data_IF_839213893336
#
_entry.id   IF_839213893336
#
_cell.length_a   1.000
_cell.length_b   1.000
_cell.length_c   1.000
_cell.angle_alpha   90.00
_cell.angle_beta   90.00
_cell.angle_gamma   90.00
#
_symmetry.space_group_name_H-M   'P 1'
#
loop_
_entity.id
_entity.type
_entity.pdbx_description
1 polymer ?
#
# COMPACT_ATOMS: atom_id res chain seq x y z
N UNK A 1 -41.03 -6.85 -15.95
CA UNK A 1 -39.71 -7.13 -15.56
C UNK A 1 -39.63 -7.32 -14.16
N UNK A 2 -39.47 -8.26 -14.01
CA UNK A 2 -39.77 -9.14 -12.17
C UNK A 2 -38.74 -8.78 -11.32
N UNK A 3 -38.36 -7.31 -11.07
CA UNK A 3 -37.89 -6.84 -9.65
C UNK A 3 -38.00 -7.77 -8.54
N UNK A 4 -38.75 -8.51 -8.34
CA UNK A 4 -39.14 -9.48 -6.94
C UNK A 4 -38.24 -10.38 -7.33
N UNK A 5 -38.24 -11.26 -8.40
CA UNK A 5 -36.81 -12.46 -8.65
C UNK A 5 -35.52 -12.15 -7.98
N UNK A 6 -35.27 -10.70 -8.88
CA UNK A 6 -34.13 -10.11 -8.51
C UNK A 6 -33.93 -9.58 -6.97
N UNK A 7 -34.45 -9.24 -6.35
CA UNK A 7 -34.45 -8.86 -5.40
C UNK A 7 -34.09 -10.17 -4.50
N UNK A 8 -34.67 -10.89 -4.54
CA UNK A 8 -35.15 -12.85 -3.78
C UNK A 8 -33.70 -13.14 -4.20
N UNK A 9 -33.15 -13.25 -4.95
CA UNK A 9 -31.60 -13.85 -5.13
C UNK A 9 -30.97 -13.10 -4.44
N UNK A 10 -31.00 -11.64 -3.88
CA UNK A 10 -30.13 -11.36 -3.08
C UNK A 10 -29.85 -11.30 -2.13
N UNK A 11 -31.41 -11.29 -1.18
CA UNK A 11 -32.20 -11.42 -0.55
C UNK A 11 -31.57 -12.91 0.22
N UNK A 12 -31.65 -13.94 -0.79
CA UNK A 12 -31.19 -15.52 -0.76
C UNK A 12 -29.59 -15.51 -0.25
N UNK A 13 -29.19 -14.94 -1.14
CA UNK A 13 -27.19 -15.06 -1.16
C UNK A 13 -27.13 -14.27 0.51
N UNK A 14 -27.93 -12.93 0.63
CA UNK A 14 -27.38 -12.53 2.03
C UNK A 14 -27.88 -13.31 3.39
N UNK A 15 -29.08 -14.09 3.17
CA UNK A 15 -29.32 -14.86 4.52
C UNK A 15 -28.09 -16.42 4.30
N UNK A 16 -27.84 -17.16 3.27
CA UNK A 16 -27.30 -18.19 3.12
C UNK A 16 -25.71 -17.62 3.44
N UNK A 17 -25.26 -16.69 3.21
CA UNK A 17 -23.91 -15.54 3.68
C UNK A 17 -23.63 -16.11 4.86
N UNK A 18 -24.77 -15.02 5.96
CA UNK A 18 -24.57 -14.72 7.48
C UNK A 18 -25.00 -16.56 7.93
N UNK A 19 -25.78 -17.55 6.86
CA UNK A 19 -25.80 -18.47 7.93
C UNK A 19 -24.53 -19.49 7.77
N UNK A 20 -23.61 -18.83 6.56
CA UNK A 20 -22.30 -20.16 6.58
C UNK A 20 -21.10 -19.48 7.85
N UNK A 21 -21.14 -18.12 7.65
CA UNK A 21 -20.63 -17.04 9.01
C UNK A 21 -21.17 -17.30 10.37
N UNK A 22 -21.94 -17.73 10.60
CA UNK A 22 -22.71 -18.49 11.97
C UNK A 22 -21.84 -19.54 12.25
N UNK A 23 -21.85 -20.75 11.00
CA UNK A 23 -21.02 -22.21 11.23
C UNK A 23 -19.78 -22.02 11.24
N UNK A 24 -19.14 -20.95 10.65
CA UNK A 24 -17.42 -21.18 10.37
C UNK A 24 -16.71 -19.85 10.37
N UNK A 25 -17.23 -18.87 10.40
CA UNK A 25 -16.85 -17.64 10.59
C UNK A 25 -16.30 -16.72 11.36
N UNK A 26 -16.90 -17.50 13.12
CA UNK A 26 -16.39 -16.85 14.25
C UNK A 26 -14.67 -17.49 14.61
N UNK A 27 -14.18 -16.80 14.95
CA UNK A 27 -12.49 -16.93 15.19
C UNK A 27 -12.56 -17.07 16.41
N UNK A 28 -12.33 -18.50 16.10
CA UNK A 28 -11.80 -19.33 17.59
C UNK A 28 -10.29 -19.27 18.06
N UNK A 29 -9.85 -18.96 19.15
CA UNK A 29 -8.87 -18.56 19.53
C UNK A 29 -7.58 -19.10 18.15
N UNK A 30 -6.55 -18.55 18.46
CA UNK A 30 -5.49 -18.48 17.64
C UNK A 30 -4.42 -19.78 16.75
N UNK A 31 -4.78 -20.89 17.82
CA UNK A 31 -3.99 -22.10 17.65
C UNK A 31 -4.65 -22.86 16.41
N UNK A 32 -5.65 -22.77 15.41
CA UNK A 32 -6.17 -23.25 14.36
C UNK A 32 -6.63 -22.42 13.20
N UNK A 33 -5.97 -21.27 12.96
CA UNK A 33 -6.33 -20.29 11.98
C UNK A 33 -6.43 -20.56 10.55
N UNK A 34 -5.30 -21.51 10.49
CA UNK A 34 -5.61 -21.90 8.61
C UNK A 34 -6.77 -23.06 8.63
N UNK A 35 -7.05 -23.89 9.33
CA UNK A 35 -8.18 -24.69 8.87
C UNK A 35 -9.82 -23.80 9.08
N UNK A 36 -9.58 -22.41 10.04
CA UNK A 36 -10.85 -22.23 9.79
C UNK A 36 -10.99 -20.92 9.01
N UNK A 37 -9.96 -20.73 8.42
CA UNK A 37 -9.65 -19.98 6.91
C UNK A 37 -10.63 -20.82 5.34
N UNK A 38 -9.81 -22.17 5.50
CA UNK A 38 -10.08 -23.34 4.64
C UNK A 38 -11.60 -23.43 4.69
N UNK A 39 -11.91 -24.04 6.47
CA UNK A 39 -13.55 -24.27 6.23
C UNK A 39 -14.16 -23.19 5.87
N UNK A 40 -13.72 -21.58 5.88
CA UNK A 40 -14.69 -20.41 5.39
C UNK A 40 -14.84 -20.55 4.04
N UNK A 41 -13.16 -20.38 3.27
CA UNK A 41 -13.35 -20.36 2.00
C UNK A 41 -14.28 -21.41 1.06
N UNK A 42 -14.25 -23.48 1.93
CA UNK A 42 -15.21 -24.09 1.20
C UNK A 42 -16.91 -23.81 1.60
N UNK A 43 -17.22 -23.10 2.87
CA UNK A 43 -18.78 -22.83 2.90
C UNK A 43 -18.73 -21.02 1.67
N UNK A 44 -18.12 -20.77 1.58
CA UNK A 44 -17.74 -19.69 0.41
C UNK A 44 -18.15 -20.16 -1.01
N UNK A 45 -17.48 -21.34 -1.37
CA UNK A 45 -17.44 -21.85 -2.32
C UNK A 45 -19.03 -22.19 -2.92
N UNK A 46 -19.74 -22.96 -1.84
CA UNK A 46 -20.86 -23.50 -1.96
C UNK A 46 -21.94 -22.27 -2.07
N UNK A 47 -21.69 -21.14 -1.59
CA UNK A 47 -22.36 -20.03 -1.94
C UNK A 47 -22.23 -19.39 -3.46
N UNK A 48 -21.08 -19.94 -3.90
CA UNK A 48 -20.69 -19.23 -5.63
C UNK A 48 -21.70 -19.94 -6.18
N UNK A 49 -21.49 -22.02 -5.64
CA UNK A 49 -22.15 -22.47 -6.78
C UNK A 49 -23.80 -21.94 -6.99
N UNK A 50 -24.38 -21.49 -6.04
CA UNK A 50 -25.81 -21.60 -5.67
C UNK A 50 -26.02 -20.53 -6.22
N UNK A 51 -25.36 -19.16 -6.06
CA UNK A 51 -25.73 -17.73 -5.81
C UNK A 51 -25.11 -17.24 -7.50
N UNK A 52 -24.10 -17.42 -7.66
CA UNK A 52 -23.24 -16.86 -8.81
C UNK A 52 -23.14 -17.17 -9.89
N UNK A 53 -22.65 -16.42 -11.13
CA UNK A 53 -22.33 -17.24 -12.44
C UNK A 53 -20.77 -17.89 -12.36
N UNK A 54 -20.65 -18.90 -13.26
CA UNK A 54 -19.42 -19.91 -12.88
C UNK A 54 -17.94 -18.60 -13.44
N UNK A 55 -17.66 -18.41 -12.65
CA UNK A 55 -15.78 -17.41 -12.34
C UNK A 55 -16.20 -16.61 -11.22
N UNK A 56 -17.47 -15.90 -11.12
CA UNK A 56 -17.51 -14.81 -9.85
C UNK A 56 -16.91 -15.64 -8.97
N UNK A 57 -16.72 -14.86 -7.81
CA UNK A 57 -16.46 -14.90 -6.37
C UNK A 57 -17.14 -13.84 -5.16
N UNK A 58 -16.95 -14.08 -4.37
CA UNK A 58 -17.54 -13.15 -2.98
C UNK A 58 -16.87 -11.83 -3.02
N UNK A 59 -15.11 -12.36 -3.16
CA UNK A 59 -14.49 -11.31 -2.33
C UNK A 59 -13.98 -11.53 -1.12
N UNK A 60 -15.04 -12.31 -0.17
CA UNK A 60 -14.24 -12.58 1.46
C UNK A 60 -13.69 -13.88 1.65
N UNK A 61 -13.20 -14.62 0.34
CA UNK A 61 -12.28 -15.87 0.79
C UNK A 61 -10.88 -15.87 1.15
N UNK A 62 -10.58 -14.60 0.99
CA UNK A 62 -9.33 -14.19 2.04
C UNK A 62 -9.65 -13.87 3.24
N UNK A 63 -10.64 -13.25 4.05
CA UNK A 63 -11.18 -12.16 4.71
C UNK A 63 -11.89 -13.09 5.64
N UNK A 64 -11.94 -12.96 6.82
CA UNK A 64 -12.85 -13.77 8.11
C UNK A 64 -12.97 -12.27 9.55
N UNK A 65 -13.78 -11.91 9.66
CA UNK A 65 -14.17 -10.98 10.70
C UNK A 65 -15.14 -11.24 11.83
N UNK A 66 -14.62 -11.01 12.20
CA UNK A 66 -15.94 -11.16 13.90
C UNK A 66 -17.27 -10.61 13.59
N UNK A 67 -17.80 -9.84 12.92
CA UNK A 67 -18.92 -9.89 11.95
C UNK A 67 -19.06 -9.73 10.48
N UNK A 68 -20.57 -10.47 9.94
CA UNK A 68 -20.75 -10.86 9.03
C UNK A 68 -20.10 -9.97 7.92
N UNK A 69 -20.28 -10.13 6.80
CA UNK A 69 -20.04 -8.97 5.71
C UNK A 69 -21.24 -8.61 5.41
N UNK A 70 -22.20 -9.97 5.46
CA UNK A 70 -23.51 -9.47 5.34
C UNK A 70 -24.70 -10.24 6.21
N UNK A 71 -25.79 -9.78 6.50
CA UNK A 71 -26.27 -9.61 7.82
C UNK A 71 -28.18 -9.47 7.44
N UNK A 72 -28.53 -10.48 7.04
CA UNK A 72 -30.29 -10.15 6.92
C UNK A 72 -30.98 -9.30 7.78
N UNK A 73 -30.87 -9.31 8.73
CA UNK A 73 -30.84 -8.46 10.17
C UNK A 73 -30.52 -6.84 9.57
N UNK A 74 -29.14 -6.42 9.39
CA UNK A 74 -28.30 -5.17 9.25
C UNK A 74 -28.33 -4.68 7.89
N UNK A 75 -28.48 -5.29 6.63
CA UNK A 75 -28.67 -5.53 5.48
C UNK A 75 -29.88 -4.93 4.64
N UNK A 76 -30.02 -3.53 4.05
CA UNK A 76 -31.07 -3.29 3.44
C UNK A 76 -31.11 -3.27 2.27
N UNK A 77 -31.52 -3.85 0.91
CA UNK A 77 -31.79 -3.19 -0.31
C UNK A 77 -32.32 -1.34 -0.69
N UNK A 78 -31.06 -1.01 -0.99
CA UNK A 78 -31.85 0.44 -1.64
C UNK A 78 -32.12 0.62 -2.76
N UNK A 79 -31.72 -0.34 -3.70
CA UNK A 79 -32.52 0.15 -5.08
C UNK A 79 -32.28 -0.76 -5.74
N UNK A 80 -33.48 -1.20 -6.70
CA UNK A 80 -33.17 -2.62 -7.39
C UNK A 80 -33.36 -2.04 -9.14
N UNK A 81 -32.69 -2.26 -9.97
CA UNK A 81 -32.88 -1.63 -11.63
C UNK A 81 -32.76 -3.14 -12.50
N UNK A 82 -33.91 -3.18 -13.23
CA UNK A 82 -33.68 -4.39 -14.20
C UNK A 82 -33.60 -4.21 -15.46
N UNK A 83 -32.90 -4.78 -16.17
CA UNK A 83 -32.52 -4.79 -17.73
C UNK A 83 -33.75 -5.42 -18.16
N UNK A 84 -33.16 -6.17 -19.54
CA UNK A 84 -34.06 -6.97 -20.43
C UNK A 84 -32.82 -8.81 -19.69
N UNK A 85 -32.07 -8.90 -19.46
CA UNK A 85 -31.50 -9.83 -19.38
C UNK A 85 -29.99 -9.44 -17.83
N UNK A 86 -30.19 -8.08 -17.64
CA UNK A 86 -29.19 -7.90 -16.61
C UNK A 86 -29.53 -7.08 -15.40
N UNK A 87 -28.99 -6.66 -14.33
CA UNK A 87 -29.57 -6.28 -13.65
C UNK A 87 -28.49 -5.77 -12.23
N UNK A 88 -28.72 -4.53 -11.68
CA UNK A 88 -28.09 -4.19 -10.52
C UNK A 88 -28.68 -3.90 -9.11
N UNK A 89 -28.28 -4.41 -8.39
CA UNK A 89 -29.47 -4.40 -7.05
C UNK A 89 -28.02 -3.63 -6.02
N UNK A 90 -28.50 -2.32 -5.42
CA UNK A 90 -27.78 -2.00 -4.01
C UNK A 90 -27.94 -2.15 -3.22
N UNK A 91 -27.36 -2.41 -2.02
CA UNK A 91 -27.69 -2.13 -0.38
C UNK A 91 -26.67 -1.71 0.50
N UNK A 92 -26.92 -1.39 1.68
CA UNK A 92 -26.18 -0.97 3.00
C UNK A 92 -26.43 -1.57 3.93
N UNK A 93 -25.04 -2.24 4.28
CA UNK A 93 -25.26 -2.74 5.88
C UNK A 93 -24.98 -1.85 6.98
N UNK A 94 -25.82 -1.70 8.25
CA UNK A 94 -25.50 -0.58 9.50
C UNK A 94 -24.46 -1.81 10.40
N UNK A 95 -23.26 -1.92 10.47
CA UNK A 95 -23.15 -2.34 11.63
C UNK A 95 -22.53 -1.52 12.73
N UNK A 96 -23.10 -0.28 12.77
CA UNK A 96 -23.01 0.36 13.96
C UNK A 96 -22.55 1.94 13.10
N UNK A 97 -20.90 2.40 13.35
CA UNK A 97 -20.45 3.88 13.19
C UNK A 97 -20.12 3.99 11.73
N UNK A 98 -19.99 2.86 11.05
CA UNK A 98 -19.58 3.26 9.61
C UNK A 98 -20.24 2.07 8.63
N UNK A 99 -21.32 2.47 7.84
CA UNK A 99 -22.33 1.48 6.88
C UNK A 99 -21.37 1.10 5.86
N UNK A 100 -21.36 -0.26 5.43
CA UNK A 100 -20.64 -0.59 4.10
C UNK A 100 -21.70 -0.35 3.50
N UNK A 101 -21.46 -0.75 1.70
CA UNK A 101 -22.36 -0.26 0.97
C UNK A 101 -21.96 -1.58 -0.28
N UNK A 102 -22.96 -1.83 -0.96
CA UNK A 102 -22.63 -3.24 -2.11
C UNK A 102 -23.37 -2.97 -3.35
N UNK A 103 -22.90 -3.26 -4.07
CA UNK A 103 -23.73 -3.66 -5.56
C UNK A 103 -23.40 -4.86 -6.15
N UNK A 104 -24.59 -5.22 -6.41
CA UNK A 104 -24.91 -6.69 -7.08
C UNK A 104 -24.81 -6.36 -8.41
N UNK A 105 -23.97 -6.65 -8.96
CA UNK A 105 -24.49 -6.96 -10.61
C UNK A 105 -25.08 -8.40 -11.12
N UNK A 106 -26.35 -8.51 -11.85
CA UNK A 106 -26.54 -10.45 -12.01
C UNK A 106 -27.08 -9.99 -13.59
N UNK A 107 -26.95 -11.20 -14.23
CA UNK A 107 -27.32 -12.04 -15.42
C UNK A 107 -28.17 -13.25 -15.35
N UNK A 108 -29.03 -12.75 -16.23
CA UNK A 108 -30.10 -13.91 -16.54
C UNK A 108 -29.52 -15.60 -17.17
N UNK A 109 -29.60 -16.45 -16.71
CA UNK A 109 -28.84 -17.60 -17.14
C UNK A 109 -30.44 -18.30 -16.73
N UNK A 110 -30.41 -19.34 -17.72
CA UNK A 110 -31.69 -20.41 -17.98
C UNK A 110 -32.86 -20.08 -17.20
N UNK A 111 -33.30 -19.03 -17.49
CA UNK A 111 -34.45 -18.16 -16.67
C UNK A 111 -34.54 -17.49 -15.26
N UNK A 112 -33.24 -18.35 -14.74
CA UNK A 112 -32.86 -17.42 -12.95
C UNK A 112 -31.88 -16.47 -13.32
N UNK A 113 -32.21 -15.73 -12.25
CA UNK A 113 -31.18 -14.51 -11.68
C UNK A 113 -30.15 -15.00 -11.27
N UNK A 114 -28.53 -14.83 -12.00
CA UNK A 114 -26.82 -15.31 -11.13
C UNK A 114 -26.19 -14.08 -11.09
N UNK A 115 -25.78 -13.76 -9.91
CA UNK A 115 -24.52 -12.67 -9.52
C UNK A 115 -23.61 -12.80 -10.22
N UNK A 116 -23.34 -12.00 -10.80
CA UNK A 116 -22.07 -12.06 -11.86
C UNK A 116 -20.96 -11.62 -11.36
N UNK A 117 -21.15 -10.30 -10.40
CA UNK A 117 -20.00 -9.44 -9.58
C UNK A 117 -21.07 -8.98 -8.38
N UNK A 118 -19.75 -9.01 -7.53
CA UNK A 118 -20.40 -8.64 -5.81
C UNK A 118 -19.18 -7.23 -6.11
N UNK A 119 -19.29 -5.81 -6.12
CA UNK A 119 -18.72 -5.08 -5.52
C UNK A 119 -19.63 -4.25 -4.13
N UNK A 120 -17.93 -3.93 -3.12
CA UNK A 120 -18.41 -3.31 -2.02
C UNK A 120 -17.72 -1.68 -1.86
N UNK A 121 -18.30 -1.01 -0.99
CA UNK A 121 -17.81 0.54 -1.27
C UNK A 121 -18.10 1.12 0.49
N UNK A 122 -16.60 1.51 0.79
CA UNK A 122 -17.33 2.66 2.00
C UNK A 122 -18.02 4.01 2.34
N UNK A 123 -17.73 4.40 0.90
CA UNK A 123 -18.72 5.61 0.49
C UNK A 123 -20.18 5.10 -0.06
N UNK A 124 -21.22 6.46 0.66
CA UNK A 124 -22.38 6.26 -0.60
C UNK A 124 -22.58 6.52 -1.79
N UNK A 125 -23.17 6.25 -2.99
CA UNK A 125 -23.21 6.45 -4.00
C UNK A 125 -23.24 7.81 -4.35
N UNK A 126 -22.39 8.06 -5.13
CA UNK A 126 -22.32 9.90 -5.77
C UNK A 126 -21.74 10.92 -4.47
N UNK A 127 -21.01 9.80 -3.22
CA UNK A 127 -20.16 11.03 -2.58
C UNK A 127 -18.92 11.72 -3.04
N UNK A 128 -18.73 12.67 -3.23
CA UNK A 128 -17.23 13.10 -3.45
C UNK A 128 -16.12 12.57 -2.95
N UNK A 129 -15.16 12.14 -3.73
CA UNK A 129 -14.19 11.27 -3.01
C UNK A 129 -13.53 12.44 -2.17
N UNK A 130 -13.03 13.71 -1.90
CA UNK A 130 -13.12 14.76 -0.71
C UNK A 130 -13.81 16.12 -1.18
N UNK A 131 -14.32 16.40 -0.08
CA UNK A 131 -14.84 17.94 -0.10
C UNK A 131 -14.32 19.23 -1.13
N UNK A 132 -15.12 19.23 -1.87
CA UNK A 132 -14.59 20.49 -3.42
C UNK A 132 -13.67 22.08 -2.86
N UNK A 133 -13.78 21.99 -1.34
CA UNK A 133 -13.25 23.14 -1.02
C UNK A 133 -11.93 22.68 -0.55
N UNK A 134 -11.38 21.62 0.14
CA UNK A 134 -10.25 21.03 0.75
C UNK A 134 -9.63 20.68 -1.10
N UNK A 135 -10.41 19.96 -2.19
CA UNK A 135 -9.93 20.04 -3.27
C UNK A 135 -9.17 20.59 -3.76
N UNK A 136 -9.96 22.10 -3.91
CA UNK A 136 -9.30 23.37 -4.21
C UNK A 136 -7.36 23.66 -3.20
N UNK A 137 -7.79 23.42 -1.89
CA UNK A 137 -6.72 23.50 -1.21
C UNK A 137 -5.67 22.83 -1.97
N UNK A 138 -5.74 21.56 -1.86
CA UNK A 138 -4.81 20.23 -2.39
C UNK A 138 -4.14 20.95 -3.48
N UNK A 139 -5.05 21.48 -4.61
CA UNK A 139 -4.72 21.92 -6.48
C UNK A 139 -3.67 22.80 -6.36
N UNK A 140 -3.94 23.54 -5.26
CA UNK A 140 -3.25 25.16 -5.07
C UNK A 140 -1.77 24.44 -4.17
N UNK A 141 -1.59 23.68 -3.73
CA UNK A 141 -0.37 23.40 -2.97
C UNK A 141 0.77 23.22 -3.58
N UNK A 142 0.24 22.59 -4.76
CA UNK A 142 1.83 22.62 -5.62
C UNK A 142 2.51 23.77 -6.48
N UNK A 143 3.25 24.00 -6.63
CA UNK A 143 3.54 24.80 -7.83
C UNK A 143 4.89 24.85 -8.54
N UNK A 144 4.80 25.79 -9.33
CA UNK A 144 5.69 25.61 -10.35
C UNK A 144 7.55 25.86 -10.02
N UNK A 145 7.32 26.27 -8.93
CA UNK A 145 8.78 27.09 -8.57
C UNK A 145 8.64 26.45 -6.86
N UNK A 146 7.69 25.18 -6.56
CA UNK A 146 8.30 24.87 -5.18
C UNK A 146 9.94 24.00 -5.01
N UNK A 147 10.05 24.36 -3.98
CA UNK A 147 11.56 23.90 -4.06
C UNK A 147 12.05 22.78 -4.35
N UNK A 148 13.36 22.19 -4.78
CA UNK A 148 14.17 21.11 -4.68
C UNK A 148 14.75 20.72 -3.98
N UNK A 149 15.00 19.92 -3.33
CA UNK A 149 15.54 20.23 -1.89
C UNK A 149 17.19 19.45 -2.17
N UNK A 150 18.26 19.07 -1.39
CA UNK A 150 19.07 18.54 -1.61
C UNK A 150 18.70 17.14 -1.12
N UNK A 151 19.41 16.07 -1.68
CA UNK A 151 19.78 14.74 -1.45
C UNK A 151 20.39 14.74 0.10
N UNK A 152 19.98 13.98 0.75
CA UNK A 152 20.49 13.41 1.66
C UNK A 152 22.04 12.44 1.45
N UNK A 153 23.30 13.04 2.14
CA UNK A 153 24.50 12.89 1.78
C UNK A 153 24.98 11.57 1.83
N UNK A 154 24.29 10.58 2.34
CA UNK A 154 24.34 9.08 2.68
C UNK A 154 23.90 8.52 1.38
N UNK A 155 22.51 9.04 0.80
CA UNK A 155 22.04 8.42 -0.42
C UNK A 155 23.11 8.48 -1.58
N UNK A 156 23.43 7.12 -1.68
CA UNK A 156 24.02 6.74 -3.54
C UNK A 156 23.26 6.19 -4.08
N UNK A 157 22.08 7.29 -5.00
CA UNK A 157 21.28 6.90 -6.07
C UNK A 157 21.89 6.79 -7.48
N UNK A 158 21.40 5.91 -8.00
CA UNK A 158 22.15 4.90 -9.25
C UNK A 158 20.73 4.88 -10.15
N UNK A 159 19.80 5.78 -10.21
CA UNK A 159 18.57 5.27 -10.91
C UNK A 159 18.52 4.93 -12.38
N UNK A 160 19.68 5.80 -13.51
CA UNK A 160 19.99 5.08 -14.82
C UNK A 160 20.23 3.83 -14.90
N UNK A 161 20.90 3.34 -13.84
CA UNK A 161 20.93 1.57 -13.88
C UNK A 161 19.61 0.84 -13.10
N UNK A 162 18.89 1.60 -12.86
CA UNK A 162 17.25 0.74 -12.74
C UNK A 162 16.72 0.88 -13.63
N UNK A 163 17.05 1.61 -14.95
CA UNK A 163 16.28 1.54 -16.24
C UNK A 163 17.35 0.65 -17.14
N UNK A 164 18.11 0.62 -16.94
CA UNK A 164 19.17 -0.31 -17.84
C UNK A 164 18.66 -1.59 -18.15
N UNK A 165 17.89 -1.69 -19.40
CA UNK A 165 17.69 -3.32 -19.69
C UNK A 165 18.87 -4.18 -20.53
N UNK A 166 18.64 -4.93 -19.96
CA UNK A 166 19.48 -6.31 -20.00
C UNK A 166 20.39 -6.58 -18.95
N UNK A 167 20.80 -4.87 -17.90
CA UNK A 167 21.53 -4.73 -16.70
C UNK A 167 21.83 -6.49 -16.06
N UNK A 168 22.67 -7.22 -15.87
CA UNK A 168 22.50 -8.40 -14.73
C UNK A 168 22.12 -7.78 -13.66
N UNK A 169 21.51 -8.49 -12.74
CA UNK A 169 21.17 -7.75 -11.32
C UNK A 169 21.01 -9.26 -10.28
N UNK A 170 21.31 -9.20 -9.24
CA UNK A 170 20.57 -10.58 -8.07
C UNK A 170 20.00 -9.95 -6.90
N UNK A 171 18.54 -9.46 -7.18
CA UNK A 171 18.15 -9.09 -6.30
C UNK A 171 17.59 -10.29 -5.42
N UNK A 172 17.69 -11.83 -6.10
CA UNK A 172 17.04 -13.07 -4.53
C UNK A 172 18.46 -13.72 -4.78
N UNK A 173 19.37 -13.49 -5.28
CA UNK A 173 20.95 -14.22 -4.76
C UNK A 173 21.46 -14.58 -6.06
N UNK A 174 20.41 -15.17 -6.78
CA UNK A 174 20.62 -15.61 -8.44
C UNK A 174 20.84 -14.45 -9.65
N UNK A 175 21.51 -13.99 -10.50
CA UNK A 175 21.87 -13.08 -11.48
C UNK A 175 20.52 -13.37 -12.48
N UNK A 176 19.63 -12.11 -12.81
CA UNK A 176 18.28 -12.03 -13.81
C UNK A 176 18.83 -11.22 -14.61
N UNK A 177 18.10 -10.71 -15.59
CA UNK A 177 18.33 -9.82 -16.39
C UNK A 177 16.93 -8.68 -15.65
N UNK A 178 17.43 -7.43 -16.20
CA UNK A 178 16.43 -5.86 -16.06
C UNK A 178 15.68 -6.16 -17.12
N UNK A 179 14.74 -6.09 -17.13
CA UNK A 179 13.44 -5.74 -18.09
C UNK A 179 13.12 -4.35 -17.74
N UNK A 180 12.92 -3.60 -18.97
CA UNK A 180 12.27 -2.29 -18.92
C UNK A 180 10.76 -2.44 -20.18
N UNK A 181 9.82 -2.18 -19.09
CA UNK A 181 8.41 -2.08 -19.56
C UNK A 181 8.12 -1.03 -20.20
N UNK A 182 7.55 -0.81 -21.33
CA UNK A 182 6.63 0.60 -21.32
C UNK A 182 5.39 0.30 -21.18
N UNK A 183 4.69 0.93 -20.27
CA UNK A 183 3.50 0.85 -19.93
C UNK A 183 2.20 1.24 -20.94
N UNK A 184 2.70 2.93 -21.47
CA UNK A 184 1.76 3.43 -22.20
C UNK A 184 2.21 5.09 -21.76
N UNK A 185 1.07 6.15 -22.30
CA UNK A 185 1.29 7.37 -22.23
C UNK A 185 0.26 7.62 -21.01
N UNK A 186 0.48 8.80 -20.04
CA UNK A 186 -0.31 9.42 -19.09
C UNK A 186 0.12 10.91 -19.18
N UNK A 187 -1.58 11.16 -19.31
CA UNK A 187 -1.82 12.62 -19.75
C UNK A 187 -1.85 13.26 -18.20
N UNK A 188 -1.26 14.48 -18.09
CA UNK A 188 -1.21 15.31 -16.90
C UNK A 188 -1.89 16.83 -17.45
N UNK A 189 -3.21 17.07 -17.33
CA UNK A 189 -3.19 18.08 -18.30
C UNK A 189 -3.60 19.04 -17.27
N UNK A 190 -3.37 19.01 -15.63
CA UNK A 190 -3.16 19.46 -14.57
C UNK A 190 -1.87 20.39 -14.47
N UNK A 191 -1.42 19.45 -14.99
CA UNK A 191 0.43 19.70 -14.19
C UNK A 191 0.38 19.43 -12.70
N UNK A 192 -0.45 18.99 -11.53
CA UNK A 192 -0.84 18.62 -10.58
C UNK A 192 -0.45 17.42 -10.52
N UNK A 193 0.48 16.50 -10.46
CA UNK A 193 0.44 15.01 -9.98
C UNK A 193 0.38 14.60 -8.14
N UNK A 194 -0.36 13.42 -7.71
CA UNK A 194 -0.05 12.72 -7.04
C UNK A 194 0.10 11.54 -6.97
N UNK A 195 1.19 11.00 -5.89
CA UNK A 195 2.00 9.48 -5.88
C UNK A 195 1.11 9.03 -4.83
N UNK A 196 0.70 7.91 -4.52
CA UNK A 196 0.15 6.93 -3.74
C UNK A 196 -0.17 5.63 -3.90
N UNK A 197 -0.68 4.82 -2.52
CA UNK A 197 -1.21 3.74 -2.55
C UNK A 197 -2.30 3.86 -3.00
N UNK A 198 -3.06 3.51 -3.98
CA UNK A 198 -4.71 3.41 -4.64
C UNK A 198 -5.32 2.32 -3.90
N UNK A 199 -6.43 2.59 -3.58
CA UNK A 199 -7.30 2.02 -2.65
C UNK A 199 -7.93 2.80 -1.62
N UNK A 200 -7.05 3.77 -1.04
CA UNK A 200 -7.66 4.33 0.38
C UNK A 200 -8.63 5.40 0.50
N UNK A 201 -9.51 5.77 -0.38
CA UNK A 201 -10.38 6.91 -0.56
C UNK A 201 -9.57 8.27 -1.22
N UNK A 202 -10.07 9.21 0.05
CA UNK A 202 -9.07 10.23 0.43
C UNK A 202 -7.87 9.99 1.42
N UNK A 203 -7.79 9.06 1.86
CA UNK A 203 -7.62 8.71 3.40
C UNK A 203 -5.54 9.23 2.60
N UNK A 204 -5.01 10.12 3.44
CA UNK A 204 -3.26 10.22 2.87
C UNK A 204 -3.31 10.80 1.46
N UNK A 205 -4.53 11.42 0.61
CA UNK A 205 -4.22 12.33 -0.42
C UNK A 205 -3.50 13.76 -0.30
N UNK A 206 -2.57 13.46 -1.16
CA UNK A 206 -1.47 15.08 -1.15
C UNK A 206 -0.80 14.89 -2.45
N UNK A 207 -0.66 16.45 -2.92
CA UNK A 207 0.20 16.36 -4.05
C UNK A 207 1.21 16.36 -4.17
N UNK A 208 2.44 15.90 -4.95
CA UNK A 208 3.58 16.49 -5.05
C UNK A 208 4.08 18.00 -5.33
N UNK A 209 4.77 18.54 -3.88
CA UNK A 209 4.86 19.93 -3.83
C UNK A 209 4.96 20.60 -5.61
N UNK A 210 5.80 19.97 -6.10
CA UNK A 210 6.30 20.53 -7.60
C UNK A 210 5.22 20.26 -8.67
N UNK A 211 4.65 21.06 -9.59
CA UNK A 211 3.57 21.05 -10.81
C UNK A 211 4.81 20.60 -11.88
N UNK A 212 4.47 19.91 -12.44
CA UNK A 212 5.15 19.80 -13.64
C UNK A 212 3.81 20.83 -15.20
N UNK A 213 4.56 21.38 -16.19
CA UNK A 213 3.47 21.75 -17.53
C UNK A 213 2.71 20.84 -17.39
N UNK A 214 1.57 21.27 -18.56
CA UNK A 214 0.32 20.24 -18.89
C UNK A 214 1.21 19.44 -20.38
N UNK A 215 0.80 18.08 -20.25
CA UNK A 215 1.68 17.26 -21.25
C UNK A 215 1.26 15.83 -20.99
N UNK A 216 1.36 15.02 -21.86
CA UNK A 216 1.45 13.20 -22.26
C UNK A 216 3.05 13.44 -21.86
N UNK A 217 2.84 11.68 -21.19
CA UNK A 217 4.55 11.44 -20.90
C UNK A 217 4.39 10.30 -20.68
N UNK A 218 5.58 9.32 -21.18
CA UNK A 218 5.62 7.98 -21.35
C UNK A 218 5.72 7.25 -19.63
N UNK A 219 5.03 6.25 -19.63
CA UNK A 219 5.45 5.72 -18.52
C UNK A 219 6.02 4.54 -18.40
N UNK A 220 7.36 3.92 -17.93
CA UNK A 220 8.02 2.62 -17.47
C UNK A 220 8.02 2.10 -16.59
N UNK A 221 8.14 0.97 -16.51
CA UNK A 221 8.44 0.25 -14.95
C UNK A 221 9.94 -0.78 -15.50
N UNK A 222 10.56 -1.06 -14.74
CA UNK A 222 11.83 -1.59 -14.73
C UNK A 222 11.63 -3.13 -14.22
N UNK A 223 11.74 -4.22 -14.45
CA UNK A 223 11.48 -5.61 -13.46
C UNK A 223 12.84 -6.53 -13.16
N UNK A 224 12.52 -7.39 -12.21
CA UNK A 224 13.27 -8.52 -12.30
C UNK A 224 13.02 -9.39 -11.77
N UNK A 225 12.90 -10.61 -12.60
CA UNK A 225 12.58 -11.94 -12.26
C UNK A 225 11.04 -11.68 -11.98
N UNK A 226 9.92 -11.14 -12.94
CA UNK A 226 8.90 -10.41 -12.46
C UNK A 226 8.36 -9.53 -11.57
N UNK A 227 9.43 -9.06 -10.51
CA UNK A 227 9.36 -8.24 -9.44
C UNK A 227 9.79 -6.95 -9.90
N UNK A 228 8.89 -5.46 -9.79
CA UNK A 228 9.04 -4.27 -10.07
C UNK A 228 9.98 -3.62 -9.51
N UNK A 229 11.20 -3.26 -10.21
CA UNK A 229 12.36 -2.39 -9.50
C UNK A 229 11.98 -0.99 -9.46
N UNK A 230 11.37 -0.56 -10.42
CA UNK A 230 10.92 1.23 -9.90
C UNK A 230 9.86 1.56 -11.48
N UNK A 231 9.51 2.55 -10.77
CA UNK A 231 8.45 3.07 -11.90
C UNK A 231 8.70 4.35 -12.57
N UNK A 232 8.84 5.18 -13.69
CA UNK A 232 9.26 5.94 -13.79
C UNK A 232 8.45 6.80 -15.11
N UNK A 233 7.95 7.99 -14.95
CA UNK A 233 7.49 8.93 -15.98
C UNK A 233 8.57 9.80 -16.68
N UNK A 234 8.63 9.75 -18.05
CA UNK A 234 9.62 10.78 -18.39
C UNK A 234 8.59 11.54 -19.09
N UNK A 235 9.09 12.81 -18.52
CA UNK A 235 8.76 13.68 -18.69
C UNK A 235 9.63 15.28 -20.08
N UNK A 236 10.86 14.67 -19.83
CA UNK A 236 11.48 15.48 -20.92
C UNK A 236 12.36 14.28 -22.03
N UNK A 237 12.85 14.65 -22.68
CA UNK A 237 14.27 13.91 -23.69
C UNK A 237 15.46 14.28 -22.99
N UNK A 238 15.26 15.69 -22.13
CA UNK A 238 16.70 16.37 -21.48
C UNK A 238 17.68 15.05 -20.92
N UNK A 239 18.78 14.84 -21.07
CA UNK A 239 19.70 13.39 -19.80
C UNK A 239 19.30 14.24 -18.64
N UNK A 240 19.16 13.26 -17.24
CA UNK A 240 19.08 13.63 -15.89
C UNK A 240 20.59 13.94 -15.36
N UNK A 241 20.79 14.73 -14.58
CA UNK A 241 21.95 14.95 -14.32
C UNK A 241 22.30 14.83 -12.71
N UNK A 242 21.13 15.76 -12.12
CA UNK A 242 20.74 15.10 -10.66
C UNK A 242 19.61 14.86 -10.34
N UNK A 243 19.53 14.61 -9.04
CA UNK A 243 18.65 13.83 -8.33
C UNK A 243 17.74 14.49 -7.04
N UNK A 244 16.58 15.18 -7.01
CA UNK A 244 16.10 15.40 -6.04
C UNK A 244 15.15 14.74 -5.54
N UNK A 245 14.64 15.18 -4.11
CA UNK A 245 13.16 14.33 -3.14
C UNK A 245 12.01 14.88 -4.30
N UNK A 246 11.14 13.73 -4.74
CA UNK A 246 9.96 14.37 -5.24
C UNK A 246 8.81 14.09 -3.89
N UNK A 247 9.01 15.63 -2.89
CA UNK A 247 8.60 15.76 -1.83
C UNK A 247 6.76 15.77 -2.12
N UNK A 248 6.28 15.47 -1.37
CA UNK A 248 4.33 15.74 -1.29
C UNK A 248 4.64 16.92 -0.14
N UNK A 249 3.39 17.60 -1.00
CA UNK A 249 2.79 19.18 -0.37
C UNK A 249 3.21 19.34 1.00
N UNK A 250 4.47 19.67 1.84
CA UNK A 250 4.19 19.53 3.63
C UNK A 250 4.61 18.42 4.21
N UNK A 251 5.08 17.28 3.53
CA UNK A 251 5.76 16.29 4.05
C UNK A 251 7.16 15.67 3.09
N UNK A 252 6.89 14.42 2.96
CA UNK A 252 8.16 13.66 2.81
C UNK A 252 7.89 13.32 1.20
N UNK A 253 9.33 13.00 0.67
CA UNK A 253 8.86 12.06 -0.61
C UNK A 253 8.77 10.43 -0.70
N UNK A 254 8.26 10.24 0.52
CA UNK A 254 8.58 8.62 0.72
C UNK A 254 6.52 8.27 0.91
N UNK A 255 6.40 7.24 -0.14
CA UNK A 255 5.23 7.18 0.06
C UNK A 255 4.76 5.84 0.97
N UNK A 256 4.04 5.85 1.54
CA UNK A 256 3.53 4.56 2.31
C UNK A 256 2.32 3.65 1.36
N UNK A 257 2.77 2.55 1.33
CA UNK A 257 2.27 1.45 0.72
C UNK A 257 1.48 -0.06 1.86
N UNK A 258 0.02 0.14 1.88
CA UNK A 258 -0.03 -1.20 1.91
C UNK A 258 -1.47 -2.04 1.46
N UNK A 259 -1.70 -1.26 0.11
CA UNK A 259 -2.77 -2.36 -0.95
C UNK A 259 -1.14 -3.04 -1.70
N UNK A 260 0.17 -2.92 -1.46
CA UNK A 260 1.05 -3.44 -2.13
C UNK A 260 1.27 -2.71 -4.00
N UNK A 261 0.88 -1.60 -4.02
CA UNK A 261 0.62 -0.61 -5.31
C UNK A 261 1.25 0.46 -5.16
N UNK A 262 1.51 1.16 -6.15
CA UNK A 262 1.50 2.75 -6.16
C UNK A 262 1.10 2.88 -7.87
N UNK A 263 0.00 4.04 -7.53
CA UNK A 263 -0.14 4.82 -8.65
C UNK A 263 0.43 6.14 -8.49
N UNK A 264 0.19 6.82 -10.27
CA UNK A 264 0.77 8.05 -10.58
C UNK A 264 -0.58 8.87 -11.20
N UNK A 265 -1.30 9.44 -10.62
CA UNK A 265 -1.92 9.82 -11.12
C UNK A 265 -2.45 11.34 -11.42
N UNK A 266 -3.05 12.09 -12.43
CA UNK A 266 -3.38 13.72 -12.34
C UNK A 266 -4.72 13.66 -11.07
N UNK A 267 -3.85 14.98 -10.57
CA UNK A 267 -5.22 15.19 -9.14
C UNK A 267 -6.09 15.44 -9.34
N UNK A 268 -6.13 16.58 -9.93
CA UNK A 268 -7.76 17.63 -10.77
C UNK A 268 -8.68 16.40 -11.05
N UNK A 269 -8.05 15.64 -12.01
CA UNK A 269 -9.34 14.37 -12.34
C UNK A 269 -9.47 13.69 -11.29
N UNK A 270 -9.09 13.09 -10.09
CA UNK A 270 -8.94 11.82 -9.32
C UNK A 270 -10.09 12.77 -8.34
N UNK A 271 -9.84 13.87 -7.86
CA UNK A 271 -10.42 14.80 -6.93
C UNK A 271 -11.79 15.57 -7.64
N UNK A 272 -12.11 14.98 -9.08
CA UNK A 272 -13.15 15.31 -9.81
C UNK A 272 -14.08 13.83 -9.47
N UNK A 273 -14.09 12.66 -9.37
CA UNK A 273 -14.08 11.66 -9.17
C UNK A 273 -15.27 11.16 -8.11
N UNK A 274 -16.29 10.73 -8.01
CA UNK A 274 -16.84 9.95 -6.91
C UNK A 274 -16.05 9.06 -6.19
N UNK A 275 -16.62 8.78 -4.86
CA UNK A 275 -15.71 7.89 -4.55
C UNK A 275 -15.66 6.36 -4.78
N UNK A 276 -16.62 6.18 -4.72
CA UNK A 276 -17.38 4.97 -5.36
C UNK A 276 -16.23 4.70 -6.91
N UNK A 277 -16.35 5.39 -7.77
CA UNK A 277 -15.89 5.83 -9.19
C UNK A 277 -14.30 5.07 -8.84
N UNK A 278 -13.72 5.69 -7.82
CA UNK A 278 -12.27 5.34 -7.50
C UNK A 278 -11.89 4.11 -6.76
N UNK A 279 -12.83 3.64 -6.11
CA UNK A 279 -13.05 1.89 -5.69
C UNK A 279 -13.10 0.88 -6.96
N UNK A 280 -13.95 1.49 -7.72
CA UNK A 280 -14.31 0.56 -8.82
C UNK A 280 -13.12 0.56 -10.07
N UNK A 281 -12.00 1.28 -10.06
CA UNK A 281 -11.06 1.75 -10.61
C UNK A 281 -10.19 0.82 -10.12
N UNK A 282 -9.80 0.60 -8.34
CA UNK A 282 -8.80 0.48 -8.09
C UNK A 282 -9.28 -1.41 -8.29
N UNK A 283 -10.63 -1.91 -8.07
CA UNK A 283 -10.87 -3.07 -7.91
C UNK A 283 -10.40 -3.52 -9.24
N UNK A 284 -10.54 -3.03 -10.76
CA UNK A 284 -10.61 -3.50 -11.95
C UNK A 284 -9.17 -3.29 -12.15
N UNK A 285 -8.49 -2.41 -11.82
CA UNK A 285 -7.18 -3.08 -12.20
C UNK A 285 -6.39 -3.19 -11.24
N UNK A 286 -6.33 -3.29 -9.92
CA UNK A 286 -5.83 -4.79 -8.91
C UNK A 286 -5.67 -5.42 -10.00
N UNK A 287 -6.90 -6.26 -9.90
CA UNK A 287 -6.78 -7.71 -10.77
C UNK A 287 -5.69 -7.72 -11.79
N UNK A 288 -5.74 -6.77 -12.16
CA UNK A 288 -4.54 -6.45 -14.18
C UNK A 288 -3.86 -6.90 -13.14
N UNK A 289 -3.01 -6.06 -12.12
CA UNK A 289 -1.23 -6.51 -11.99
C UNK A 289 -1.03 -7.87 -11.34
N UNK A 290 -1.88 -8.72 -11.63
CA UNK A 290 -1.55 -9.95 -11.48
C UNK A 290 -0.70 -10.86 -12.52
N UNK A 291 -0.97 -10.22 -13.83
CA UNK A 291 -0.45 -10.52 -14.83
C UNK A 291 -0.06 -9.73 -16.00
N UNK A 292 0.62 -8.25 -15.49
CA UNK A 292 0.78 -7.60 -15.62
C UNK A 292 1.62 -6.52 -15.26
N UNK A 293 3.08 -5.78 -15.97
CA UNK A 293 3.90 -5.41 -14.94
C UNK A 293 3.42 -3.80 -14.29
N UNK A 294 2.30 -3.56 -15.00
CA UNK A 294 1.20 -2.08 -14.59
C UNK A 294 0.48 -2.13 -15.87
N UNK A 295 -0.12 -0.94 -15.16
CA UNK A 295 -1.79 -0.32 -16.20
C UNK A 295 -1.83 1.00 -16.28
N UNK A 296 -2.05 1.38 -17.42
CA UNK A 296 -1.94 2.88 -17.69
C UNK A 296 -4.05 2.82 -17.60
N UNK A 297 -4.82 3.98 -17.44
CA UNK A 297 -5.63 4.11 -16.83
C UNK A 297 -6.21 5.59 -17.10
N UNK A 298 -7.67 5.80 -17.38
CA UNK A 298 -8.51 6.83 -17.56
C UNK A 298 -9.15 6.67 -15.92
N UNK A 299 -9.13 8.03 -15.72
CA UNK A 299 -9.73 8.71 -13.65
C UNK A 299 -11.31 8.58 -14.18
N UNK A 300 -11.14 9.14 -15.52
CA UNK A 300 -12.70 9.87 -15.86
C UNK A 300 -13.45 9.46 -17.00
N UNK A 301 -12.71 8.69 -17.94
CA UNK A 301 -13.11 7.68 -19.30
C UNK A 301 -12.60 8.65 -20.38
N UNK A 302 -12.09 10.02 -20.19
CA UNK A 302 -11.46 10.95 -21.47
C UNK A 302 -10.37 10.89 -21.59
N UNK A 303 -9.38 10.66 -21.00
CA UNK A 303 -7.91 10.77 -21.29
C UNK A 303 -7.43 9.51 -20.25
N UNK A 304 -5.81 9.08 -20.62
CA UNK A 304 -4.93 7.83 -19.60
C UNK A 304 -4.40 8.73 -18.89
N UNK A 305 -4.94 8.95 -17.72
CA UNK A 305 -4.92 10.17 -16.76
C UNK A 305 -3.83 9.30 -15.43
N UNK A 306 -3.83 8.10 -15.32
CA UNK A 306 -3.49 7.15 -14.53
C UNK A 306 -2.21 6.16 -14.94
N UNK A 307 -1.10 5.85 -13.63
CA UNK A 307 -0.87 4.66 -14.35
C UNK A 307 -0.65 4.05 -12.83
N UNK A 308 -0.89 2.70 -12.58
CA UNK A 308 -0.74 2.07 -11.17
C UNK A 308 0.36 0.88 -11.88
N UNK A 309 1.37 0.43 -10.53
CA UNK A 309 2.03 -1.17 -10.54
C UNK A 309 1.72 -1.50 -9.72
N UNK A 310 2.45 -2.43 -9.76
CA UNK A 310 2.37 -3.31 -7.84
C UNK A 310 3.80 -3.10 -7.25
N UNK A 311 3.88 -2.64 -6.15
CA UNK A 311 5.02 -2.45 -5.57
C UNK A 311 5.74 -3.61 -5.44
N UNK A 312 7.31 -3.35 -5.37
CA UNK A 312 8.53 -4.07 -5.45
C UNK A 312 8.16 -5.53 -4.82
N UNK A 313 8.48 -5.12 -3.41
CA UNK A 313 8.05 -6.47 -2.23
C UNK A 313 6.86 -6.66 -1.66
N UNK A 314 5.83 -5.72 -2.03
CA UNK A 314 4.67 -5.39 -1.84
C UNK A 314 4.36 -4.02 -0.30
N UNK A 315 3.72 -4.15 0.51
CA UNK A 315 3.49 -2.77 1.53
C UNK A 315 5.42 -2.70 1.89
N UNK A 316 5.04 -1.16 1.76
CA UNK A 316 6.67 -0.63 2.38
C UNK A 316 6.48 1.21 2.63
N UNK A 317 7.74 1.33 2.33
CA UNK A 317 7.64 2.83 2.14
C UNK A 317 8.96 3.19 1.20
N UNK A 318 8.26 3.91 0.06
CA UNK A 318 8.48 3.93 -0.78
C UNK A 318 9.24 5.49 -1.28
N UNK A 319 10.53 5.68 -1.32
CA UNK A 319 11.09 7.16 -2.13
C UNK A 319 10.57 7.22 -3.41
N UNK A 320 10.15 8.94 -3.65
CA UNK A 320 10.23 9.18 -5.20
C UNK A 320 11.25 10.18 -5.48
N UNK A 321 11.41 10.32 -6.81
CA UNK A 321 12.82 11.42 -6.91
C UNK A 321 12.31 12.07 -8.68
N UNK A 322 12.42 13.85 -8.06
CA UNK A 322 12.71 14.45 -10.23
C UNK A 322 13.78 14.23 -10.27
N UNK A 323 14.14 13.62 -11.46
CA UNK A 323 15.15 13.96 -12.33
C UNK A 323 15.61 15.00 -12.74
N UNK A 324 16.51 15.67 -12.75
CA UNK A 324 16.82 17.46 -13.20
C UNK A 324 17.78 17.36 -14.13
N UNK A 325 17.44 17.92 -15.06
CA UNK A 325 18.44 18.42 -16.27
C UNK A 325 19.44 19.70 -16.22
N UNK A 326 19.97 19.87 -16.95
CA UNK A 326 21.63 20.54 -16.96
C UNK A 326 20.51 22.26 -17.04
N UNK A 327 19.33 22.24 -17.42
CA UNK A 327 19.16 23.71 -17.40
C UNK A 327 18.21 23.77 -16.02
N UNK A 328 17.84 22.78 -15.70
CA UNK A 328 17.50 22.61 -14.36
C UNK A 328 15.69 22.39 -13.94
N UNK A 329 15.01 21.92 -15.71
CA UNK A 329 13.96 21.73 -15.74
C UNK A 329 14.09 20.12 -15.42
N UNK A 330 12.49 19.89 -14.77
CA UNK A 330 12.32 18.16 -14.62
C UNK A 330 12.67 17.43 -15.77
N UNK A 331 13.05 16.31 -15.87
CA UNK A 331 13.06 15.67 -17.21
C UNK A 331 12.34 14.01 -16.67
N UNK A 332 12.31 13.67 -15.27
CA UNK A 332 11.97 12.56 -15.05
C UNK A 332 10.81 11.95 -13.56
N UNK A 333 10.28 11.57 -13.36
CA UNK A 333 9.55 11.46 -12.03
C UNK A 333 10.09 9.76 -12.02
N UNK A 334 10.47 9.33 -10.76
CA UNK A 334 10.91 7.66 -10.20
C UNK A 334 10.27 7.51 -8.63
N UNK A 335 9.61 6.52 -9.04
CA UNK A 335 9.12 5.56 -7.78
C UNK A 335 10.55 4.67 -7.47
N UNK A 336 11.04 4.58 -6.44
CA UNK A 336 11.94 3.35 -6.40
C UNK A 336 11.68 2.43 -5.47
N UNK A 337 10.88 1.12 -5.72
CA UNK A 337 10.97 0.11 -4.75
C UNK A 337 11.78 -0.40 -4.16
N UNK A 338 13.17 -0.33 -4.04
CA UNK A 338 14.04 -0.19 -3.14
C UNK A 338 14.50 -1.89 -3.01
N UNK A 339 13.98 -2.39 -4.18
CA UNK A 339 14.58 -4.01 -4.61
C UNK A 339 16.45 -4.19 -5.08
N UNK A 340 16.34 -2.87 -5.74
CA UNK A 340 18.30 -3.05 -5.88
C UNK A 340 19.27 -2.19 -5.32
N UNK A 341 19.09 -2.18 -3.66
CA UNK A 341 19.76 -1.42 -3.31
C UNK A 341 20.56 -2.48 -1.90
N UNK A 342 21.69 -1.36 -1.30
CA UNK A 342 22.12 -2.41 -0.03
C UNK A 342 21.74 -1.16 0.72
N UNK A 343 21.57 -1.67 1.81
CA UNK A 343 21.26 -0.82 3.10
C UNK A 343 22.45 -0.01 3.52
N UNK A 344 23.12 0.85 3.52
CA UNK A 344 24.25 1.45 4.45
C UNK A 344 23.84 1.42 6.04
N UNK A 345 23.92 0.84 6.84
CA UNK A 345 24.45 0.73 8.41
C UNK A 345 25.53 1.31 8.85
N UNK A 346 25.23 1.91 10.02
CA UNK A 346 26.18 1.94 10.85
C UNK A 346 25.87 1.46 12.79
N UNK A 347 27.41 0.50 12.73
CA UNK A 347 27.20 -0.31 13.95
C UNK A 347 27.86 0.41 15.40
N UNK A 348 27.14 1.01 16.16
CA UNK A 348 27.21 1.86 17.75
C UNK A 348 27.51 0.69 18.61
N UNK A 349 28.10 0.32 19.65
CA UNK A 349 28.56 -0.76 20.37
C UNK A 349 29.00 0.64 22.05
N UNK A 350 28.30 -0.23 22.71
CA UNK A 350 27.93 1.43 24.28
C UNK A 350 28.31 -0.12 25.23
N UNK A 351 28.60 0.02 26.42
CA UNK A 351 28.74 -0.72 27.43
C UNK A 351 26.87 -0.64 28.14
N UNK A 352 26.67 -1.95 28.35
CA UNK A 352 25.57 -2.17 28.99
C UNK A 352 25.26 -1.45 30.15
N UNK A 353 24.12 -0.81 29.98
CA UNK A 353 23.66 0.15 31.42
C UNK A 353 22.42 0.49 31.78
N UNK A 354 22.02 0.09 32.89
CA UNK A 354 20.84 1.02 32.72
C UNK A 354 20.47 2.66 32.89
N UNK A 355 19.27 3.19 32.75
CA UNK A 355 18.92 4.63 32.02
C UNK A 355 19.44 4.66 30.55
N UNK A 356 19.75 5.56 30.76
CA UNK A 356 20.06 6.91 29.37
C UNK A 356 21.18 6.59 29.00
N UNK A 357 21.37 5.65 27.80
CA UNK A 357 22.30 5.45 26.78
C UNK A 357 23.00 6.86 26.35
N UNK A 358 24.05 7.65 26.27
CA UNK A 358 24.50 8.76 26.37
C UNK A 358 25.86 8.87 25.39
N UNK A 359 25.42 8.66 23.78
CA UNK A 359 26.52 8.63 23.17
C UNK A 359 26.11 9.48 22.31
N UNK A 360 26.93 10.35 21.96
CA UNK A 360 27.02 11.04 20.66
C UNK A 360 26.17 10.53 19.69
N UNK A 361 26.39 9.80 19.09
CA UNK A 361 25.76 9.06 17.86
C UNK A 361 24.65 8.32 17.80
N UNK A 362 23.71 8.38 19.32
CA UNK A 362 22.31 7.99 19.43
C UNK A 362 21.72 9.23 20.42
N UNK A 363 22.60 10.20 20.35
CA UNK A 363 21.54 11.29 20.75
C UNK A 363 20.22 11.77 20.28
N UNK A 364 19.78 11.54 19.47
CA UNK A 364 18.64 11.70 18.58
C UNK A 364 17.63 10.72 19.00
N UNK A 365 17.92 9.36 19.21
CA UNK A 365 17.45 8.21 19.74
C UNK A 365 16.76 8.13 20.79
N UNK A 366 16.71 8.87 21.90
CA UNK A 366 16.57 8.90 23.43
C UNK A 366 16.48 7.69 24.12
N UNK A 367 17.60 6.58 23.68
CA UNK A 367 18.21 5.01 23.74
C UNK A 367 17.87 4.94 25.77
N UNK A 368 16.94 4.25 25.64
CA UNK A 368 16.90 4.04 27.46
C UNK A 368 16.31 2.66 27.82
N UNK A 369 17.13 2.23 28.77
CA UNK A 369 17.41 1.47 29.35
C UNK A 369 16.42 0.88 30.91
N UNK A 370 15.19 0.39 30.68
CA UNK A 370 14.79 0.05 32.43
C UNK A 370 14.91 -1.12 32.54
N UNK A 371 15.15 -1.40 34.06
CA UNK A 371 14.80 -3.24 34.54
C UNK A 371 13.63 -2.77 35.49
N UNK A 372 12.53 -3.85 34.98
CA UNK A 372 11.26 -4.34 35.44
C UNK A 372 11.10 -6.11 35.64
N UNK A 373 11.56 -5.73 37.21
CA UNK A 373 11.58 -7.61 37.74
C UNK A 373 13.01 -8.14 37.29
N UNK A 374 12.65 -9.40 36.07
CA UNK A 374 13.30 -10.03 35.71
C UNK A 374 13.74 -9.78 34.07
N UNK A 375 13.43 -8.50 34.24
CA UNK A 375 13.01 -8.37 32.53
C UNK A 375 13.74 -7.33 32.32
N UNK A 376 13.86 -6.52 31.16
CA UNK A 376 14.52 -5.32 30.78
C UNK A 376 13.63 -4.61 29.64
N UNK A 377 12.80 -3.74 29.67
CA UNK A 377 12.28 -2.69 28.90
C UNK A 377 13.65 -1.85 28.27
N UNK A 378 13.41 -1.65 26.55
CA UNK A 378 14.83 -0.66 25.88
C UNK A 378 13.36 -0.41 25.05
N UNK A 379 13.79 1.23 25.03
CA UNK A 379 12.58 2.36 24.57
C UNK A 379 14.07 3.27 23.80
N UNK A 380 13.02 3.58 22.56
CA UNK A 380 13.63 4.56 21.72
C UNK A 380 12.55 5.54 21.08
N UNK A 381 13.34 6.79 20.34
CA UNK A 381 12.81 7.28 19.65
C UNK A 381 13.70 7.41 18.17
N UNK A 382 12.61 7.15 17.01
CA UNK A 382 13.35 7.44 15.74
C UNK A 382 13.39 5.82 15.08
N UNK A 383 12.92 5.77 13.88
CA UNK A 383 12.70 4.99 13.15
C UNK A 383 14.09 4.29 12.48
N UNK A 384 15.35 5.50 12.64
CA UNK A 384 16.52 4.85 11.77
C UNK A 384 17.56 3.69 12.71
N UNK A 385 17.10 3.02 13.64
CA UNK A 385 17.62 2.22 14.50
C UNK A 385 17.08 1.30 13.99
N UNK A 386 17.42 -0.03 13.35
CA UNK A 386 17.06 -0.93 12.75
C UNK A 386 17.37 -2.43 13.18
N UNK A 387 17.97 -2.70 14.27
CA UNK A 387 18.75 -3.25 15.04
C UNK A 387 18.58 -3.00 16.50
N UNK A 388 18.57 -3.57 17.33
CA UNK A 388 19.02 -3.71 18.65
C UNK A 388 19.80 -5.11 19.28
N UNK A 389 20.73 -5.42 19.65
CA UNK A 389 21.75 -6.50 20.42
C UNK A 389 22.04 -6.30 21.31
N UNK A 390 22.01 -7.47 22.14
CA UNK A 390 22.91 -7.27 23.63
C UNK A 390 23.94 -8.99 23.50
N UNK A 391 24.99 -7.89 23.96
CA UNK A 391 26.48 -9.10 23.17
C UNK A 391 27.36 -9.66 25.00
N UNK A 392 27.15 -10.92 24.84
CA UNK A 392 28.60 -10.72 26.21
C UNK A 392 29.62 -10.68 25.49
N UNK A 393 30.76 -10.33 26.77
CA UNK A 393 31.78 -9.80 26.10
C UNK A 393 32.78 -10.28 25.39
N UNK A 394 32.23 -11.74 25.54
CA UNK A 394 33.56 -12.61 24.20
C UNK A 394 32.39 -12.90 23.12
N UNK A 395 31.54 -11.60 22.78
CA UNK A 395 30.77 -11.78 21.32
C UNK A 395 29.52 -12.20 21.47
N UNK A 396 29.29 -13.24 22.22
CA UNK A 396 28.05 -14.00 22.36
C UNK A 396 27.12 -13.09 22.34
N UNK A 397 26.07 -13.48 21.00
CA UNK A 397 24.53 -12.83 21.53
C UNK A 397 24.14 -13.36 22.58
N UNK A 398 23.36 -12.88 23.07
CA UNK A 398 22.48 -12.70 24.61
C UNK A 398 21.07 -12.33 24.42
N UNK A 399 20.89 -11.19 23.09
CA UNK A 399 19.25 -10.99 22.94
C UNK A 399 19.65 -10.59 21.33
N UNK A 400 18.93 -10.61 20.59
CA UNK A 400 18.16 -10.12 19.41
C UNK A 400 17.37 -9.35 19.50
N UNK A 401 16.96 -8.01 18.79
CA UNK A 401 15.79 -7.75 19.21
C UNK A 401 14.93 -7.95 18.14
N UNK A 402 15.02 -8.55 17.13
CA UNK A 402 14.41 -8.65 15.87
C UNK A 402 13.31 -10.14 16.41
N UNK A 403 13.44 -10.73 17.25
CA UNK A 403 13.41 -11.93 18.00
C UNK A 403 12.27 -11.49 19.12
N UNK A 404 12.24 -10.45 19.32
CA UNK A 404 11.38 -9.65 20.27
C UNK A 404 10.16 -9.00 19.70
N UNK A 405 9.25 -8.86 20.39
CA UNK A 405 7.63 -8.19 20.48
C UNK A 405 7.99 -6.35 20.32
N UNK A 406 8.20 -6.15 19.30
CA UNK A 406 8.02 -4.55 19.61
C UNK A 406 6.49 -4.14 19.81
N UNK A 407 6.25 -2.83 19.93
CA UNK A 407 5.48 -1.65 20.30
C UNK A 407 5.97 -0.50 20.09
N UNK A 408 4.47 0.40 19.36
CA UNK A 408 5.11 1.44 19.02
C UNK A 408 4.13 1.99 19.66
N UNK A 409 3.88 3.52 20.03
CA UNK A 409 3.28 4.25 20.20
C UNK A 409 3.83 5.32 20.18
N UNK A 410 3.30 6.12 18.71
CA UNK A 410 3.69 7.53 18.25
C UNK A 410 5.29 7.16 17.69
N UNK A 411 6.10 8.18 18.09
CA UNK A 411 7.42 7.89 17.75
C UNK A 411 8.22 6.63 18.26
N UNK A 412 7.74 6.66 19.96
CA UNK A 412 7.97 5.48 20.78
C UNK A 412 8.28 4.12 20.51
N UNK A 413 9.48 3.45 20.55
CA UNK A 413 9.56 1.93 20.00
C UNK A 413 9.87 1.59 21.30
N UNK A 414 9.22 -0.03 22.04
CA UNK A 414 9.61 -0.45 22.93
C UNK A 414 10.02 -1.78 22.83
N UNK A 415 10.92 -2.38 23.23
CA UNK A 415 10.81 -4.21 23.38
C UNK A 415 11.07 -4.26 24.96
N UNK A 416 10.81 -5.60 25.00
CA UNK A 416 10.86 -6.19 26.24
C UNK A 416 11.58 -7.90 26.13
N UNK A 417 13.03 -7.23 26.89
CA UNK A 417 13.55 -8.74 26.98
C UNK A 417 13.68 -9.05 28.58
N UNK A 418 13.34 -10.88 28.29
CA UNK A 418 13.54 -11.85 29.66
C UNK A 418 14.75 -12.48 29.53
N UNK A 419 16.03 -11.94 29.95
CA UNK A 419 17.16 -13.30 29.84
C UNK A 419 16.92 -14.20 30.49
N UNK A 420 17.37 -15.41 29.96
CA UNK A 420 17.27 -16.65 30.52
C UNK A 420 18.28 -16.92 31.33
N UNK A 421 19.60 -15.96 31.38
CA UNK A 421 20.09 -16.41 32.69
C UNK A 421 20.90 -14.66 33.34
N UNK A 422 21.37 -14.59 34.66
CA UNK A 422 21.49 -13.17 34.16
C UNK A 422 22.76 -12.36 33.28
N UNK A 423 22.71 -11.13 33.20
CA UNK A 423 24.23 -10.34 32.25
C UNK A 423 25.30 -10.83 32.98
N UNK A 424 26.26 -11.20 32.09
CA UNK A 424 27.45 -10.94 32.38
C UNK A 424 28.28 -9.64 32.55
N UNK A 425 28.85 -9.37 33.48
CA UNK A 425 29.25 -8.20 33.73
C UNK A 425 30.38 -7.59 32.36
N UNK A 426 30.48 -6.55 32.16
CA UNK A 426 30.98 -6.38 30.53
C UNK A 426 29.84 -6.24 29.11
N UNK A 427 28.76 -6.93 29.54
CA UNK A 427 28.14 -6.80 28.39
C UNK A 427 27.76 -5.78 27.60
N UNK A 428 27.67 -5.75 26.33
CA UNK A 428 27.46 -4.99 25.39
C UNK A 428 26.49 -4.86 24.83
N UNK A 429 25.88 -2.99 24.52
CA UNK A 429 24.48 -3.53 23.90
C UNK A 429 25.29 -2.51 22.08
N UNK A 430 24.57 -3.55 21.54
CA UNK A 430 24.86 -3.33 20.06
C UNK A 430 23.56 -2.56 19.15
N UNK A 431 24.04 -1.73 18.73
CA UNK A 431 22.99 -0.41 17.45
C UNK A 431 23.45 -0.43 16.77
N UNK A 432 22.39 -1.22 15.49
CA UNK A 432 22.65 -1.05 14.30
C UNK A 432 21.47 0.22 13.33
N UNK A 433 21.96 1.44 13.23
CA UNK A 433 21.24 2.73 12.87
C UNK A 433 21.28 2.16 10.94
N UNK A 434 20.47 2.72 10.99
CA UNK A 434 20.09 2.81 9.12
C UNK A 434 20.60 4.31 8.70
N UNK A 435 21.88 4.13 8.02
CA UNK A 435 22.48 5.54 7.80
C UNK A 435 21.66 5.78 5.85
N UNK A 436 21.38 4.76 5.07
CA UNK A 436 20.25 4.91 4.11
C UNK A 436 20.87 3.99 3.10
N UNK A 437 20.96 4.12 1.78
CA UNK A 437 21.07 3.00 1.18
C UNK A 437 21.86 3.45 0.16
N UNK A 438 22.45 2.17 -1.52
CA UNK A 438 22.92 2.70 -2.13
C UNK A 438 22.51 1.94 -3.25
N UNK A 439 22.77 2.26 -4.66
CA UNK A 439 21.78 1.02 -5.70
C UNK A 439 22.96 0.22 -6.07
N UNK A 440 22.45 -0.92 -6.40
CA UNK A 440 23.27 -2.03 -7.05
C UNK A 440 23.49 -2.60 -7.85
#
# INVERSE_FOLDING_TARGET
MNQDGVRARVEAFVADFHNAWERTGKPTNSSNIDQVFEAWTGELAGIVDDHFTIGASTGGEGSLSSSAAHDPSLETITEVKVETDRATVRSVINHGSMPNYYEYRLVREDEQWRICQLLHFFDPPGAPLIDPAQAEILLNAASLDAALPELPADLQLDVANLFAHGRQVAPFGEPVSLEVVRLGEVTCGSGVLTVRDFGYGAFGLAPLARRLPAGTYCAEVSTAAGTNVALRLLISEAPVVSWRPAEVAGESNVIGVDAGNVAVLDLANLVSCDAQQVEELYQEHSSKLFDAAGAVFSLTGAVNDAVMVTSGFGDGAYPCYWGVAEDGTIASLVVDFLVLIEETVRVITVPWQLGQVNTPELADHELHVTANGDSFVIRRTGDTISKIRVLAPDGTELMDGHRLGLSVAGDQHSQIWEPRTALPPDSILEVTLQDGYRHI
#
